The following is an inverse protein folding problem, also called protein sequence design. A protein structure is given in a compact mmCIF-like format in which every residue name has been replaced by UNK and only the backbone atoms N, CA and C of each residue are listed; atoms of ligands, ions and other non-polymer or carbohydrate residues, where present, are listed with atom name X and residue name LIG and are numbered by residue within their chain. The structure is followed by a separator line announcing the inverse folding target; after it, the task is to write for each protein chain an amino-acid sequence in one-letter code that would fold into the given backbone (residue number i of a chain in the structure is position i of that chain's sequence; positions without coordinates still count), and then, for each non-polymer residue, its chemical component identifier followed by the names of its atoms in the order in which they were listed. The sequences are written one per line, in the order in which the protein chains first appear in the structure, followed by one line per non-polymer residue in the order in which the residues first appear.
data_IF_332398411616
#
_entry.id   IF_332398411616
#
_cell.length_a   1.000
_cell.length_b   1.000
_cell.length_c   1.000
_cell.angle_alpha   90.00
_cell.angle_beta   90.00
_cell.angle_gamma   90.00
#
_symmetry.space_group_name_H-M   'P 1'
#
loop_
_entity.id
_entity.type
_entity.pdbx_description
1 polymer ?
#
# COMPACT_ATOMS: atom_id res chain seq x y z
N UNK A 1 18.23 3.75 17.83
CA UNK A 1 19.99 3.37 17.67
C UNK A 1 20.43 2.37 18.28
N UNK A 2 21.96 2.01 18.18
CA UNK A 2 22.68 1.22 18.94
C UNK A 2 23.58 1.91 20.01
N UNK A 3 23.24 1.98 20.91
CA UNK A 3 24.10 2.60 22.15
C UNK A 3 25.40 1.54 22.33
N UNK A 4 25.65 0.57 22.01
CA UNK A 4 26.59 -0.12 22.41
C UNK A 4 26.49 -0.85 24.23
N UNK A 5 25.59 0.15 24.38
CA UNK A 5 25.63 -0.52 25.85
C UNK A 5 25.50 -2.27 26.64
N UNK A 6 24.57 -2.70 25.52
CA UNK A 6 24.73 -4.57 25.32
C UNK A 6 25.81 -5.17 25.47
N UNK A 7 27.22 -4.56 24.83
CA UNK A 7 27.87 -5.05 24.42
C UNK A 7 28.52 -5.95 23.50
N UNK A 8 27.41 -6.36 22.94
CA UNK A 8 26.90 -7.17 21.80
C UNK A 8 27.22 -6.49 20.64
N UNK A 9 28.23 -7.27 19.73
CA UNK A 9 28.66 -7.12 18.06
C UNK A 9 27.82 -8.01 17.09
N UNK A 10 27.47 -7.24 16.74
CA UNK A 10 26.84 -8.16 15.63
C UNK A 10 27.60 -8.25 14.45
N UNK A 11 28.25 -9.33 13.99
CA UNK A 11 29.18 -9.06 12.45
C UNK A 11 28.11 -8.80 11.39
N UNK A 12 28.77 -7.85 10.31
CA UNK A 12 27.63 -7.44 8.69
C UNK A 12 27.52 -8.64 8.40
N UNK A 13 27.81 -9.61 8.55
CA UNK A 13 27.34 -11.07 7.45
C UNK A 13 27.19 -12.05 8.85
N UNK A 14 26.23 -13.18 8.20
CA UNK A 14 25.80 -14.54 9.22
C UNK A 14 24.69 -14.14 9.69
N UNK A 15 24.11 -14.94 10.63
CA UNK A 15 22.80 -16.05 11.02
C UNK A 15 22.39 -14.78 11.81
N UNK A 16 23.30 -13.79 12.52
CA UNK A 16 23.39 -13.29 13.75
C UNK A 16 22.54 -11.62 12.94
N UNK A 17 23.14 -11.58 11.77
CA UNK A 17 23.09 -10.25 11.02
C UNK A 17 21.92 -10.46 10.61
N UNK A 18 21.07 -11.29 9.95
CA UNK A 18 19.70 -11.92 8.91
C UNK A 18 18.84 -11.82 10.39
N UNK A 19 19.06 -12.04 11.18
CA UNK A 19 17.84 -11.89 12.35
C UNK A 19 17.69 -10.56 13.13
N UNK A 20 18.78 -9.98 13.13
CA UNK A 20 18.27 -8.69 13.23
C UNK A 20 18.26 -7.83 12.14
N UNK A 21 18.43 -8.00 10.47
CA UNK A 21 17.76 -7.50 9.60
C UNK A 21 16.46 -7.82 9.64
N UNK A 22 15.89 -9.25 9.99
CA UNK A 22 14.08 -9.65 10.12
C UNK A 22 13.57 -9.13 11.52
N UNK A 23 14.54 -8.53 12.21
CA UNK A 23 13.46 -8.05 13.16
C UNK A 23 13.08 -6.51 13.26
N UNK A 24 14.14 -5.89 12.60
CA UNK A 24 14.56 -4.50 12.40
C UNK A 24 13.40 -4.18 11.42
N UNK A 25 13.34 -5.09 10.00
CA UNK A 25 11.96 -4.82 8.70
C UNK A 25 10.96 -4.85 9.68
N UNK A 26 10.73 -5.48 10.54
CA UNK A 26 9.29 -6.02 11.57
C UNK A 26 8.94 -4.97 12.00
N UNK A 27 9.77 -4.41 13.13
CA UNK A 27 10.10 -3.22 13.86
C UNK A 27 9.74 -1.88 12.56
N UNK A 28 10.30 -1.47 11.73
CA UNK A 28 9.89 -0.26 10.99
C UNK A 28 9.15 -0.19 10.13
N UNK A 29 8.27 -1.70 10.05
CA UNK A 29 6.99 -1.86 9.52
C UNK A 29 5.57 -1.58 10.15
N UNK A 30 6.20 -1.88 11.82
CA UNK A 30 5.40 -1.77 12.90
C UNK A 30 5.09 0.04 13.15
N UNK A 31 6.29 0.39 13.01
CA UNK A 31 6.18 2.14 13.64
C UNK A 31 5.55 2.62 12.09
N UNK A 32 5.58 2.48 10.51
CA UNK A 32 4.82 2.89 9.54
C UNK A 32 3.80 2.95 9.64
N UNK A 33 3.72 2.07 10.24
CA UNK A 33 2.15 1.52 10.04
C UNK A 33 1.20 2.73 11.21
N UNK A 34 2.07 2.47 13.08
CA UNK A 34 1.53 3.19 13.48
C UNK A 34 1.45 4.56 13.22
N UNK A 35 2.50 5.27 12.58
CA UNK A 35 2.56 6.31 11.66
C UNK A 35 1.50 7.21 11.09
N UNK A 36 0.74 6.33 9.67
CA UNK A 36 -0.06 5.96 9.12
C UNK A 36 -1.46 6.32 9.64
N UNK A 37 -1.65 5.53 10.66
CA UNK A 37 -2.77 4.86 11.81
C UNK A 37 -2.75 6.64 12.39
N UNK A 38 -1.84 7.20 12.78
CA UNK A 38 -2.33 8.37 13.64
C UNK A 38 -2.10 9.93 12.79
N UNK A 39 -2.40 9.60 11.48
CA UNK A 39 -2.56 10.85 10.37
C UNK A 39 -3.65 11.65 10.84
N UNK A 40 -3.65 12.77 10.59
CA UNK A 40 -4.70 13.35 11.28
C UNK A 40 -6.14 13.35 10.00
N UNK A 41 -7.15 13.28 10.48
CA UNK A 41 -8.11 12.96 10.30
C UNK A 41 -7.83 11.55 9.92
N UNK A 42 -7.02 10.76 10.07
CA UNK A 42 -7.81 9.32 9.42
C UNK A 42 -8.46 8.50 10.24
N UNK A 43 -9.01 7.56 9.24
CA UNK A 43 -10.27 6.82 10.07
C UNK A 43 -9.85 5.76 9.69
N UNK A 44 -8.82 5.49 8.39
CA UNK A 44 -9.09 3.94 7.50
C UNK A 44 -7.15 3.76 7.24
N UNK A 45 -6.87 2.95 6.96
CA UNK A 45 -5.84 2.50 6.19
C UNK A 45 -5.58 1.43 5.26
N UNK A 46 -5.20 2.27 4.57
CA UNK A 46 -4.63 1.33 2.89
C UNK A 46 -3.71 0.57 3.10
N UNK A 47 -3.59 -0.85 2.72
CA UNK A 47 -1.83 -1.48 2.68
C UNK A 47 -1.72 -1.69 0.85
N UNK A 48 -0.79 -1.17 -0.15
CA UNK A 48 -0.44 -1.86 -0.92
C UNK A 48 0.40 -2.90 -1.50
N UNK A 49 0.35 -4.00 -1.75
CA UNK A 49 1.35 -5.02 -1.91
C UNK A 49 1.44 -4.96 -3.37
N UNK A 50 2.43 -4.72 -4.07
CA UNK A 50 2.71 -4.78 -5.82
C UNK A 50 3.79 -6.14 -5.92
N UNK A 51 3.74 -6.96 -6.46
CA UNK A 51 4.60 -7.91 -6.58
C UNK A 51 4.83 -8.05 -8.01
N UNK A 52 6.23 -8.78 -8.48
CA UNK A 52 6.16 -8.41 -10.04
C UNK A 52 7.32 -8.18 -10.32
N UNK A 53 7.78 -7.89 -11.61
CA UNK A 53 9.26 -7.36 -12.28
C UNK A 53 10.00 -6.72 -11.34
N UNK A 54 10.40 -5.80 -11.63
CA UNK A 54 11.46 -4.46 -11.47
C UNK A 54 10.65 -3.99 -10.07
N UNK A 55 11.76 -3.94 -9.20
CA UNK A 55 11.50 -2.76 -7.68
C UNK A 55 11.44 -1.63 -7.70
N UNK A 56 11.99 -0.80 -8.55
CA UNK A 56 11.21 0.17 -9.17
C UNK A 56 10.32 0.75 -9.33
N UNK A 57 9.50 -0.41 -10.42
CA UNK A 57 8.66 -0.29 -10.82
C UNK A 57 7.16 -0.55 -9.65
N UNK A 58 7.65 -1.71 -9.48
CA UNK A 58 6.49 -1.97 -8.16
C UNK A 58 6.40 -0.86 -7.07
N UNK A 59 7.44 0.16 -6.62
CA UNK A 59 7.32 1.23 -5.76
C UNK A 59 7.20 2.12 -6.09
N UNK A 60 6.99 2.70 -7.53
CA UNK A 60 6.37 3.63 -8.27
C UNK A 60 4.86 3.50 -8.28
N UNK A 61 4.55 2.57 -8.91
CA UNK A 61 2.93 1.61 -8.97
C UNK A 61 2.22 2.06 -7.28
N UNK A 62 3.08 1.42 -7.23
CA UNK A 62 2.68 1.41 -4.91
C UNK A 62 2.61 3.02 -4.55
N UNK A 63 3.15 3.80 -4.63
CA UNK A 63 3.35 5.11 -4.25
C UNK A 63 1.97 5.55 -5.36
N UNK A 64 1.87 5.47 -6.45
CA UNK A 64 0.84 5.97 -7.16
C UNK A 64 -0.60 5.99 -6.63
N UNK A 65 -0.93 4.50 -6.49
CA UNK A 65 -1.78 4.12 -5.72
C UNK A 65 -2.30 4.83 -4.03
N UNK A 66 -0.89 4.79 -3.45
CA UNK A 66 -1.29 5.06 -1.80
C UNK A 66 -1.69 6.78 -2.06
N UNK A 67 -1.06 7.46 -2.80
CA UNK A 67 -1.06 8.58 -2.84
C UNK A 67 -2.26 9.63 -3.85
N UNK A 68 -2.88 8.55 -4.04
CA UNK A 68 -3.76 8.74 -5.17
C UNK A 68 -4.74 9.75 -4.52
N UNK A 69 -5.48 11.05 -4.74
CA UNK A 69 -6.35 11.22 -4.07
C UNK A 69 -8.00 10.75 -4.41
N UNK A 70 -8.38 10.24 -5.18
CA UNK A 70 -9.25 9.27 -5.64
C UNK A 70 -9.65 8.35 -4.70
N UNK A 71 -8.37 7.06 -4.85
CA UNK A 71 -7.88 6.08 -4.09
C UNK A 71 -8.37 6.54 -2.23
N UNK A 72 -7.74 7.08 -2.08
CA UNK A 72 -8.00 7.51 0.00
C UNK A 72 -9.20 8.03 -0.32
N UNK A 73 -10.06 8.58 -0.95
CA UNK A 73 -11.67 8.92 -0.48
C UNK A 73 -12.59 7.40 -0.87
N UNK A 74 -12.55 6.79 -1.75
CA UNK A 74 -12.71 5.63 -2.44
C UNK A 74 -12.64 4.79 -0.74
N UNK A 75 -11.42 4.65 -0.27
CA UNK A 75 -10.94 3.95 0.73
C UNK A 75 -11.48 4.81 1.97
N UNK A 76 -11.84 5.97 1.83
CA UNK A 76 -12.97 6.48 3.28
C UNK A 76 -13.95 6.07 3.01
N UNK A 77 -14.76 6.13 1.92
CA UNK A 77 -15.98 6.14 1.73
C UNK A 77 -16.15 4.65 1.92
N UNK A 78 -15.67 3.03 1.79
CA UNK A 78 -15.61 2.02 1.54
C UNK A 78 -16.11 1.41 0.29
N UNK A 79 -15.34 1.75 -1.13
CA UNK A 79 -15.78 1.81 -2.38
C UNK A 79 -14.56 1.55 -2.72
N UNK A 80 -14.62 -0.27 -3.35
CA UNK A 80 -14.25 -0.68 -3.69
C UNK A 80 -13.50 -0.47 -5.33
N UNK A 81 -13.30 0.26 -5.26
CA UNK A 81 -12.96 1.41 -7.15
C UNK A 81 -12.08 0.96 -7.39
N UNK A 82 -11.63 -0.49 -7.99
CA UNK A 82 -10.38 -1.05 -8.48
C UNK A 82 -10.18 0.06 -9.90
N UNK A 83 -11.35 1.10 -10.69
CA UNK A 83 -10.65 1.67 -11.91
C UNK A 83 -9.73 2.95 -11.34
N UNK A 84 -10.34 3.56 -10.44
CA UNK A 84 -9.31 4.19 -9.62
C UNK A 84 -7.75 3.86 -9.24
N UNK A 85 -7.53 2.74 -8.36
CA UNK A 85 -6.13 2.14 -8.59
C UNK A 85 -5.79 1.88 -10.10
N UNK A 86 -6.46 0.85 -10.67
CA UNK A 86 -6.05 0.48 -12.38
C UNK A 86 -5.33 2.47 -13.20
N UNK A 87 -5.87 3.29 -12.90
CA UNK A 87 -5.74 4.98 -13.57
C UNK A 87 -4.96 5.29 -13.01
N UNK A 88 -4.37 5.33 -11.45
CA UNK A 88 -3.21 5.50 -10.48
C UNK A 88 -2.09 4.95 -11.06
N UNK A 89 -2.26 3.31 -10.90
CA UNK A 89 -1.06 2.71 -11.46
C UNK A 89 -0.35 2.68 -12.59
N UNK A 90 -1.43 2.86 -13.90
CA UNK A 90 -0.81 3.42 -15.21
C UNK A 90 -0.62 4.63 -15.71
N UNK A 91 -0.97 5.74 -14.83
CA UNK A 91 -0.74 7.01 -15.19
C UNK A 91 0.64 7.06 -14.82
N UNK A 92 1.21 6.60 -13.95
CA UNK A 92 2.55 6.47 -12.89
C UNK A 92 3.56 5.62 -13.92
N UNK A 93 3.14 4.38 -14.97
CA UNK A 93 3.98 4.18 -15.84
C UNK A 93 4.13 4.32 -17.06
N UNK A 94 4.07 5.00 -17.67
CA UNK A 94 4.25 5.90 -18.93
C UNK A 94 5.16 5.40 -20.13
N UNK A 95 4.36 4.41 -20.95
CA UNK A 95 4.78 3.72 -22.21
C UNK A 95 4.80 2.28 -22.15
N UNK A 96 4.11 1.69 -21.02
CA UNK A 96 3.66 0.65 -20.30
C UNK A 96 2.45 0.18 -21.20
N UNK A 97 1.46 0.51 -21.77
CA UNK A 97 0.11 0.50 -22.39
C UNK A 97 0.14 -0.20 -23.59
N UNK A 98 -0.39 -1.12 -23.33
CA UNK A 98 -1.60 -1.89 -22.80
C UNK A 98 -0.82 -2.14 -21.20
N UNK A 99 -1.23 -2.17 -20.18
CA UNK A 99 -0.35 -2.41 -18.79
C UNK A 99 -1.43 -3.92 -18.55
N UNK A 100 -0.34 -4.64 -18.32
CA UNK A 100 -1.19 -6.00 -18.10
C UNK A 100 -1.07 -6.29 -16.48
N UNK A 101 -1.77 -5.82 -15.71
CA UNK A 101 -2.13 -5.36 -14.46
C UNK A 101 -3.34 -6.02 -13.81
N UNK A 102 -2.60 -6.92 -13.16
CA UNK A 102 -3.65 -7.75 -11.86
C UNK A 102 -4.00 -6.81 -10.56
N UNK A 103 -5.39 -6.60 -10.37
CA UNK A 103 -5.59 -6.23 -9.05
C UNK A 103 -6.91 -7.39 -8.06
N UNK A 104 -5.73 -7.32 -6.89
CA UNK A 104 -6.86 -7.46 -6.11
C UNK A 104 -7.13 -7.05 -4.79
N UNK A 105 -8.78 -7.21 -4.36
CA UNK A 105 -9.36 -5.82 -3.36
C UNK A 105 -9.26 -7.36 -2.08
N UNK A 106 -8.78 -6.98 -0.78
CA UNK A 106 -8.72 -8.15 -0.07
C UNK A 106 -9.08 -9.69 -0.14
N UNK A 107 -8.13 -10.13 -1.37
CA UNK A 107 -7.78 -11.21 -1.96
C UNK A 107 -9.15 -11.77 -2.86
N UNK A 108 -10.11 -10.42 -3.17
CA UNK A 108 -10.41 -10.92 -4.07
C UNK A 108 -10.46 -10.35 -5.67
N UNK A 109 -10.15 -11.13 -6.56
CA UNK A 109 -9.91 -10.52 -8.30
C UNK A 109 -10.65 -9.95 -8.42
N UNK A 110 -10.40 -8.88 -9.01
CA UNK A 110 -11.23 -7.60 -9.53
C UNK A 110 -10.51 -7.28 -11.16
N UNK A 111 -9.44 -7.49 -11.39
CA UNK A 111 -8.83 -7.43 -12.90
C UNK A 111 -8.31 -7.93 -13.08
N UNK A 112 -7.07 -8.56 -13.96
CA UNK A 112 -6.60 -9.50 -14.50
C UNK A 112 -6.22 -8.80 -15.99
N UNK A 113 -4.85 -9.00 -16.11
CA UNK A 113 -4.11 -8.70 -17.28
C UNK A 113 -5.02 -6.98 -17.92
N UNK A 114 -5.39 -6.11 -17.35
CA UNK A 114 -5.74 -4.79 -17.55
C UNK A 114 -7.11 -4.63 -17.60
N UNK A 115 -8.18 -6.02 -17.43
CA UNK A 115 -9.43 -6.31 -17.69
C UNK A 115 -9.95 -6.98 -16.64
N UNK A 116 -11.44 -6.18 -16.52
CA UNK A 116 -12.44 -6.47 -15.39
C UNK A 116 -12.69 -7.77 -15.24
N UNK A 117 -12.54 -8.19 -14.23
CA UNK A 117 -13.41 -10.13 -14.48
C UNK A 117 -14.53 -9.70 -13.12
N UNK A 118 -15.17 -11.21 -13.61
CA UNK A 118 -16.27 -11.38 -12.20
C UNK A 118 -15.98 -11.38 -11.31
N UNK A 119 -16.46 -10.92 -10.47
CA UNK A 119 -16.35 -10.84 -8.64
C UNK A 119 -17.73 -10.97 -7.68
N UNK A 120 -17.47 -10.96 -6.98
CA UNK A 120 -18.82 -11.27 -6.00
C UNK A 120 -18.95 -10.13 -5.41
N UNK A 121 -19.99 -8.89 -5.96
CA UNK A 121 -20.22 -7.65 -5.87
C UNK A 121 -20.49 -7.46 -3.84
N UNK A 122 -21.66 -8.35 -3.46
CA UNK A 122 -21.61 -8.59 -2.44
C UNK A 122 -20.59 -8.70 -1.38
N UNK A 123 -19.71 -9.68 -1.85
CA UNK A 123 -18.89 -10.20 -0.79
C UNK A 123 -17.49 -9.16 -0.86
N UNK A 124 -17.13 -8.52 -1.79
CA UNK A 124 -16.22 -7.31 -2.04
C UNK A 124 -16.70 -6.29 -1.09
N UNK A 125 -17.73 -5.94 -1.40
CA UNK A 125 -18.62 -4.84 -0.50
C UNK A 125 -18.73 -4.92 0.93
N UNK A 126 -18.61 -5.97 1.50
CA UNK A 126 -18.15 -6.43 3.06
C UNK A 126 -16.97 -6.61 3.07
N UNK A 127 -16.22 -7.15 2.26
CA UNK A 127 -14.42 -6.86 2.68
C UNK A 127 -14.04 -5.72 2.95
N UNK A 128 -14.05 -4.86 2.33
CA UNK A 128 -14.05 -3.19 2.00
C UNK A 128 -14.38 -2.37 3.44
N UNK A 129 -15.25 -2.82 4.31
CA UNK A 129 -15.86 -2.24 5.46
C UNK A 129 -14.71 -2.37 6.64
N UNK A 130 -13.75 -3.35 6.36
CA UNK A 130 -12.65 -2.76 7.66
C UNK A 130 -11.81 -1.79 7.89
N UNK A 131 -11.19 -1.78 9.01
CA UNK A 131 -10.40 -0.22 9.43
C UNK A 131 -9.25 -0.33 8.59
N UNK A 132 -8.60 -1.54 8.17
CA UNK A 132 -7.34 -2.19 7.13
C UNK A 132 -8.16 -2.44 5.86
N UNK A 133 -7.46 -2.12 4.77
CA UNK A 133 -8.20 -2.69 3.29
C UNK A 133 -6.66 -3.03 2.57
N UNK A 134 -6.73 -4.04 2.26
CA UNK A 134 -5.12 -4.60 1.26
C UNK A 134 -6.05 -4.40 -0.34
N UNK A 135 -4.93 -4.05 -1.00
CA UNK A 135 -4.94 -3.84 -2.70
C UNK A 135 -3.82 -4.52 -3.28
N UNK A 136 -3.68 -5.84 -3.89
CA UNK A 136 -2.36 -5.88 -4.46
C UNK A 136 -3.01 -5.74 -5.64
N UNK A 137 -1.56 -5.63 -5.95
CA UNK A 137 -1.34 -5.68 -7.78
C UNK A 137 0.10 -6.15 -7.86
N UNK A 138 -0.56 -6.74 -9.27
CA UNK A 138 0.49 -7.91 -9.86
C UNK A 138 0.68 -7.16 -11.06
N UNK A 139 2.29 -7.06 -11.93
CA UNK A 139 2.92 -6.97 -12.60
C UNK A 139 3.59 -7.41 -13.37
N UNK A 140 3.71 -7.43 -14.91
CA UNK A 140 4.46 -8.56 -15.11
C UNK A 140 5.67 -9.12 -14.70
N UNK A 141 6.15 -10.14 -14.98
CA UNK A 141 7.47 -10.40 -14.00
C UNK A 141 7.87 -11.34 -13.06
N UNK A 142 8.79 -11.58 -12.33
CA UNK A 142 8.86 -12.09 -11.17
C UNK A 142 10.23 -11.61 -10.50
N UNK A 143 9.67 -12.16 -8.60
CA UNK A 143 10.66 -12.20 -7.62
C UNK A 143 10.63 -10.79 -7.03
N UNK A 144 10.34 -9.36 -6.85
CA UNK A 144 10.22 -8.32 -6.31
C UNK A 144 8.87 -8.36 -5.60
N UNK A 145 9.00 -8.23 -4.41
CA UNK A 145 7.49 -7.14 -3.63
C UNK A 145 8.35 -5.90 -2.93
N UNK A 146 6.81 -5.59 -3.04
CA UNK A 146 7.06 -3.88 -2.34
C UNK A 146 5.45 -3.66 -1.64
N UNK A 147 5.70 -3.07 -0.21
CA UNK A 147 4.08 -2.63 0.29
C UNK A 147 4.81 -1.19 0.78
N UNK A 148 3.23 -0.73 0.53
CA UNK A 148 2.86 0.68 0.82
C UNK A 148 1.92 0.98 1.98
N UNK A 149 2.00 1.72 2.85
CA UNK A 149 0.51 1.97 3.56
C UNK A 149 0.23 3.09 3.44
N UNK A 150 -0.72 3.40 3.98
CA UNK A 150 -1.69 5.38 3.38
C UNK A 150 -2.67 5.23 4.50
N UNK A 151 -3.07 6.46 4.49
CA UNK A 151 -4.35 6.70 5.16
C UNK A 151 -5.51 7.05 4.50
N UNK A 152 -6.63 7.22 4.79
CA UNK A 152 -7.69 7.75 4.06
C UNK A 152 -7.84 9.10 3.94
N UNK A 153 -8.46 9.81 3.17
CA UNK A 153 -8.99 11.35 2.90
C UNK A 153 -10.34 11.23 3.37
N UNK A 154 -10.11 12.09 4.69
CA UNK A 154 -11.16 11.84 5.38
C UNK A 154 -11.89 13.54 5.50
N UNK A 155 -12.82 14.27 5.36
CA UNK A 155 -13.43 15.38 5.86
C UNK A 155 -12.88 16.12 6.67
N UNK A 156 -12.53 15.33 7.92
CA UNK A 156 -11.35 15.79 9.06
C UNK A 156 -10.71 16.27 8.52
N UNK A 157 -9.77 15.68 7.45
CA UNK A 157 -8.49 16.01 7.30
C UNK A 157 -8.37 17.12 6.45
N UNK A 158 -9.80 17.35 5.95
CA UNK A 158 -10.09 18.67 5.02
C UNK A 158 -9.85 19.69 5.50
N UNK A 159 -11.20 19.59 6.34
CA UNK A 159 -11.34 20.88 7.30
C UNK A 159 -10.40 21.03 8.38
N UNK A 160 -9.54 20.18 9.53
CA UNK A 160 -7.99 20.61 10.16
C UNK A 160 -6.99 21.03 9.06
N UNK A 161 -6.54 20.47 7.60
CA UNK A 161 -5.77 21.57 7.28
C UNK A 161 -5.96 22.87 6.30
N UNK A 162 -7.76 22.91 6.16
CA UNK A 162 -7.68 23.91 5.29
C UNK A 162 -7.95 25.50 6.61
N UNK A 163 -8.54 24.59 8.08
CA UNK A 163 -8.80 25.77 8.97
C UNK A 163 -7.73 26.49 9.90
N UNK A 164 -6.54 26.21 9.67
CA UNK A 164 -5.25 25.77 10.30
C UNK A 164 -4.44 27.38 10.06
N UNK A 165 -4.33 28.22 10.54
CA UNK A 165 -3.64 29.00 10.27
C UNK A 165 -2.46 29.18 11.48
N UNK A 166 -1.06 29.38 10.61
CA UNK A 166 0.01 29.65 11.15
C UNK A 166 0.39 31.01 11.59
#
# INVERSE_FOLDING_TARGET
MCSGESGVRVAPDGEDADRMGEALVELLRALALMVVADGEGARRIGRVVARGGNPATLEIAARAVANSPLVKTALHGGDPNWGRIAQAAGGALPGTAPLALDIDIEGIAVCRAGAAVAYDEPALAAAVRGEEVEYELGLPGAGAETEVFFADLSHDYVSLNAEYTT
#
